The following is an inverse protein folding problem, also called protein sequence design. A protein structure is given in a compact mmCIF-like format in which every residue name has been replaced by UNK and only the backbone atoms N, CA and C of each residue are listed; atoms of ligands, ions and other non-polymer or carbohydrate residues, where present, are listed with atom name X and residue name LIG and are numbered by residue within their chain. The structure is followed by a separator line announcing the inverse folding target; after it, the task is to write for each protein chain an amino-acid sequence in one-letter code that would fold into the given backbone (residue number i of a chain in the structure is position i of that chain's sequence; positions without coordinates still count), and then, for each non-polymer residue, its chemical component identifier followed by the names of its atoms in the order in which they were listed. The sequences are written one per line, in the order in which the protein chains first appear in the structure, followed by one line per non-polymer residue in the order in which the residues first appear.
data_IF_358281874312
#
_entry.id   IF_358281874312
#
_cell.length_a   1.000
_cell.length_b   1.000
_cell.length_c   1.000
_cell.angle_alpha   90.00
_cell.angle_beta   90.00
_cell.angle_gamma   90.00
#
_symmetry.space_group_name_H-M   'P 1'
#
loop_
_entity.id
_entity.type
_entity.pdbx_description
1 polymer ?
#
# COMPACT_ATOMS: atom_id res chain seq x y z
N UNK A 1 -4.40 1.89 -23.95
CA UNK A 1 -4.26 2.76 -22.72
C UNK A 1 -3.64 2.56 -21.30
N UNK A 2 -2.71 2.70 -20.81
CA UNK A 2 -2.14 2.53 -19.82
C UNK A 2 -2.14 3.71 -18.68
N UNK A 3 -2.34 2.95 -17.85
CA UNK A 3 -2.92 4.35 -16.86
C UNK A 3 -2.12 3.95 -15.39
N UNK A 4 -0.96 4.74 -15.37
CA UNK A 4 -0.19 4.62 -13.61
C UNK A 4 -0.99 5.21 -12.53
N UNK A 5 -0.42 4.20 -11.79
CA UNK A 5 -1.23 4.77 -10.31
C UNK A 5 0.23 4.55 -9.45
N UNK A 6 0.90 5.35 -8.61
CA UNK A 6 2.25 5.61 -7.96
C UNK A 6 2.23 4.90 -6.49
N UNK A 7 3.17 4.01 -6.24
CA UNK A 7 3.47 3.67 -5.03
C UNK A 7 4.08 5.14 -3.85
N UNK A 8 4.46 4.73 -2.44
CA UNK A 8 4.89 5.81 -1.66
C UNK A 8 3.93 5.31 -0.12
N UNK A 9 3.11 4.53 0.31
CA UNK A 9 2.49 3.36 1.00
C UNK A 9 1.72 4.20 1.16
N UNK A 10 0.60 4.77 0.37
CA UNK A 10 -0.45 6.15 0.59
C UNK A 10 -0.01 7.34 1.34
N UNK A 11 1.21 7.46 1.54
CA UNK A 11 1.71 8.68 2.41
C UNK A 11 2.36 10.32 1.67
N UNK A 12 2.88 9.24 0.63
CA UNK A 12 3.87 10.08 -0.12
C UNK A 12 3.53 9.65 -1.73
N UNK A 13 4.24 10.52 -2.53
CA UNK A 13 4.28 10.46 -4.16
C UNK A 13 3.85 10.96 -5.01
N UNK A 14 4.18 11.35 -6.05
CA UNK A 14 3.79 12.15 -7.45
C UNK A 14 3.66 11.44 -8.21
N UNK A 15 2.85 11.51 -9.25
CA UNK A 15 2.73 11.50 -11.40
C UNK A 15 4.06 11.96 -11.43
N UNK A 16 4.66 13.14 -10.89
CA UNK A 16 5.92 14.07 -11.86
C UNK A 16 7.07 13.30 -11.88
N UNK A 17 7.34 12.30 -11.41
CA UNK A 17 8.31 11.71 -10.87
C UNK A 17 9.23 11.42 -12.44
N UNK A 18 10.57 11.28 -12.46
CA UNK A 18 11.68 11.65 -13.71
C UNK A 18 11.09 9.84 -13.77
N UNK A 19 11.42 8.76 -13.17
CA UNK A 19 11.13 7.50 -13.37
C UNK A 19 9.92 7.28 -14.04
N UNK A 20 8.71 7.89 -13.68
CA UNK A 20 7.37 7.82 -14.30
C UNK A 20 7.21 8.30 -15.63
N UNK A 21 8.32 9.04 -16.49
CA UNK A 21 8.18 9.82 -17.66
C UNK A 21 7.49 8.76 -18.74
N UNK A 22 6.15 8.47 -19.03
CA UNK A 22 5.69 7.92 -20.19
C UNK A 22 5.62 7.90 -21.38
N UNK A 23 6.63 8.82 -21.57
CA UNK A 23 7.56 9.48 -23.45
C UNK A 23 7.58 8.18 -23.92
N UNK A 24 8.75 7.64 -23.12
CA UNK A 24 9.14 6.13 -23.77
C UNK A 24 8.08 5.17 -24.14
N UNK A 25 7.45 4.41 -23.09
CA UNK A 25 6.30 3.37 -23.63
C UNK A 25 5.69 4.27 -24.53
N UNK A 26 5.13 4.95 -24.42
CA UNK A 26 4.03 6.09 -25.65
C UNK A 26 5.18 5.89 -26.81
N UNK A 27 6.23 6.01 -27.19
CA UNK A 27 7.29 5.74 -28.22
C UNK A 27 7.61 4.85 -29.32
N UNK A 28 7.52 4.12 -28.07
CA UNK A 28 7.80 2.41 -28.36
C UNK A 28 7.34 1.91 -28.67
N UNK A 29 6.45 1.62 -27.57
CA UNK A 29 5.11 0.36 -27.78
C UNK A 29 3.71 1.21 -28.38
N UNK A 30 3.75 2.45 -28.71
CA UNK A 30 2.36 3.11 -29.57
C UNK A 30 1.31 2.92 -28.58
N UNK A 31 1.72 3.22 -27.12
CA UNK A 31 0.63 3.24 -26.26
C UNK A 31 0.43 4.77 -25.69
N UNK A 32 -0.60 4.59 -24.98
CA UNK A 32 -1.19 6.11 -24.02
C UNK A 32 -0.59 5.72 -22.88
N UNK A 33 -0.12 6.86 -22.48
CA UNK A 33 0.36 6.87 -20.90
C UNK A 33 -0.89 7.81 -20.05
N UNK A 34 -1.37 7.98 -18.98
CA UNK A 34 -1.96 8.16 -18.08
C UNK A 34 -1.77 8.29 -16.88
N UNK A 35 -1.08 8.72 -15.81
CA UNK A 35 -0.77 9.22 -14.98
C UNK A 35 -1.64 10.27 -14.22
N UNK A 36 -2.12 9.39 -13.00
CA UNK A 36 -2.50 10.94 -12.00
C UNK A 36 -2.11 11.45 -10.51
N UNK A 37 -2.61 12.68 -9.91
CA UNK A 37 -2.18 12.65 -8.65
C UNK A 37 -3.26 12.26 -7.84
N UNK A 38 -3.23 11.46 -6.71
CA UNK A 38 -4.41 10.85 -5.75
C UNK A 38 -3.71 11.86 -4.50
N UNK A 39 -5.01 12.10 -3.62
CA UNK A 39 -4.48 12.75 -1.80
C UNK A 39 -3.74 11.58 -1.49
N UNK A 40 -2.90 12.11 0.08
CA UNK A 40 -2.06 10.56 0.35
C UNK A 40 -2.21 11.50 1.94
N UNK A 41 -1.96 10.63 2.72
CA UNK A 41 -2.14 10.66 4.13
C UNK A 41 -3.38 10.86 4.77
N UNK A 42 -3.46 11.64 5.62
CA UNK A 42 -4.55 12.04 6.27
C UNK A 42 -5.54 12.81 5.69
N UNK A 43 -5.00 13.92 4.24
CA UNK A 43 -6.02 14.63 3.63
C UNK A 43 -6.95 13.40 2.23
N UNK A 44 -5.85 12.39 2.52
CA UNK A 44 -6.67 11.21 1.13
C UNK A 44 -7.54 10.12 1.98
N UNK A 45 -7.18 9.80 3.02
CA UNK A 45 -7.64 8.53 3.95
C UNK A 45 -7.84 8.52 5.39
N UNK A 46 -7.91 9.91 5.96
CA UNK A 46 -8.79 10.06 7.31
C UNK A 46 -10.21 9.28 7.35
N UNK A 47 -10.60 9.09 8.30
CA UNK A 47 -12.20 8.09 8.24
C UNK A 47 -12.74 8.37 10.06
N UNK A 48 -13.71 8.81 9.54
CA UNK A 48 -15.15 8.70 10.43
C UNK A 48 -16.02 7.83 10.25
N UNK A 49 -15.61 6.84 10.51
CA UNK A 49 -17.00 5.66 10.13
C UNK A 49 -18.81 5.82 10.00
N UNK A 50 -19.01 6.00 8.94
CA UNK A 50 -20.65 6.91 9.01
C UNK A 50 -20.63 8.23 8.92
N UNK A 51 -19.53 9.01 8.75
CA UNK A 51 -19.30 10.47 8.75
C UNK A 51 -19.49 10.48 7.59
N UNK A 52 -20.30 11.37 6.66
CA UNK A 52 -20.12 11.54 5.43
C UNK A 52 -18.91 12.79 4.89
N UNK A 53 -18.30 13.52 5.72
CA UNK A 53 -17.53 14.64 5.99
C UNK A 53 -16.16 13.95 6.22
N UNK A 54 -15.63 12.77 6.27
CA UNK A 54 -14.40 12.26 6.40
C UNK A 54 -14.99 10.76 6.22
N UNK A 55 -15.16 9.91 4.95
CA UNK A 55 -15.73 8.73 4.86
C UNK A 55 -14.47 7.28 4.49
N UNK A 56 -13.44 8.03 4.52
CA UNK A 56 -12.58 7.21 4.22
C UNK A 56 -12.15 7.22 2.50
N UNK A 57 -10.75 6.66 2.22
CA UNK A 57 -10.57 6.02 1.13
C UNK A 57 -10.93 7.61 -0.11
N UNK A 58 -10.46 8.49 0.27
CA UNK A 58 -11.12 9.63 -0.50
C UNK A 58 -10.14 9.60 -1.86
N UNK A 59 -8.51 9.51 -1.02
CA UNK A 59 -7.42 9.12 -2.51
C UNK A 59 -7.65 8.08 -3.18
N UNK A 60 -8.62 7.21 -2.88
CA UNK A 60 -8.85 5.81 -3.97
C UNK A 60 -10.34 6.18 -4.64
N UNK A 61 -11.42 7.16 -4.38
CA UNK A 61 -12.11 7.80 -5.06
C UNK A 61 -11.34 9.17 -6.09
N UNK A 62 -10.19 9.68 -5.77
CA UNK A 62 -9.40 10.39 -6.67
C UNK A 62 -8.91 9.93 -8.43
N UNK A 63 -8.60 8.41 -7.42
CA UNK A 63 -7.86 7.67 -8.89
C UNK A 63 -9.15 7.08 -9.67
N UNK A 64 -10.48 7.08 -9.22
CA UNK A 64 -11.26 6.20 -9.54
C UNK A 64 -11.92 7.07 -10.26
N UNK A 65 -12.27 8.10 -9.86
CA UNK A 65 -12.78 9.97 -10.71
C UNK A 65 -11.45 9.86 -11.96
N UNK A 66 -10.16 9.93 -11.68
CA UNK A 66 -9.21 9.78 -12.91
C UNK A 66 -9.45 8.88 -13.97
N UNK A 67 -9.90 7.31 -13.17
CA UNK A 67 -10.72 6.61 -14.37
C UNK A 67 -11.55 6.97 -15.42
N UNK A 68 -12.24 7.33 -14.47
CA UNK A 68 -13.67 7.87 -15.38
C UNK A 68 -13.54 8.84 -16.04
N UNK A 69 -12.63 10.04 -15.84
CA UNK A 69 -12.42 10.82 -16.77
C UNK A 69 -11.65 10.23 -18.22
N UNK A 70 -10.50 9.03 -17.94
CA UNK A 70 -10.36 8.46 -19.05
C UNK A 70 -11.17 7.90 -19.77
N UNK A 71 -12.18 6.91 -19.32
CA UNK A 71 -13.56 6.54 -19.87
C UNK A 71 -14.30 7.67 -21.42
N UNK A 72 -14.21 8.58 -20.74
CA UNK A 72 -14.92 10.03 -21.08
C UNK A 72 -14.11 10.64 -21.84
N UNK A 73 -12.95 10.64 -22.01
CA UNK A 73 -12.54 11.45 -22.83
C UNK A 73 -11.70 10.52 -23.65
N UNK A 74 -10.74 9.85 -23.39
CA UNK A 74 -9.65 9.42 -23.75
C UNK A 74 -9.42 8.64 -25.47
N UNK A 75 -10.89 8.89 -26.07
CA UNK A 75 -11.37 8.78 -27.40
C UNK A 75 -10.82 10.23 -27.73
N UNK A 76 -10.99 11.11 -27.19
CA UNK A 76 -10.53 12.43 -28.35
C UNK A 76 -8.70 12.22 -28.51
N UNK A 77 -8.24 11.48 -27.32
CA UNK A 77 -6.33 11.88 -27.76
C UNK A 77 -5.80 10.74 -28.69
N UNK A 78 -7.06 9.98 -29.13
CA UNK A 78 -6.79 8.62 -30.06
C UNK A 78 -6.77 6.93 -28.99
N UNK A 79 -7.05 6.97 -27.51
CA UNK A 79 -6.97 6.24 -27.33
C UNK A 79 -8.33 5.29 -26.98
N UNK A 80 -7.99 3.64 -27.10
CA UNK A 80 -9.64 3.00 -27.07
C UNK A 80 -9.92 2.85 -25.52
N UNK A 81 -11.25 3.37 -24.66
CA UNK A 81 -11.67 3.56 -23.75
C UNK A 81 -12.04 2.15 -23.42
N UNK A 82 -11.89 1.50 -23.96
CA UNK A 82 -12.46 -0.32 -23.98
C UNK A 82 -11.20 -1.73 -23.91
N UNK A 83 -10.25 -0.71 -23.81
CA UNK A 83 -8.44 -1.07 -23.81
C UNK A 83 -7.87 -0.59 -22.95
N UNK A 84 -8.08 -0.68 -21.42
CA UNK A 84 -7.60 0.19 -20.82
C UNK A 84 -6.98 -0.73 -19.47
N UNK A 85 -5.56 -0.53 -19.40
CA UNK A 85 -4.76 -1.66 -18.11
C UNK A 85 -4.50 -0.78 -16.98
N UNK A 86 -4.28 -1.08 -15.96
CA UNK A 86 -4.12 -0.34 -14.87
C UNK A 86 -2.86 -0.90 -14.24
N UNK A 87 -1.45 -0.37 -13.99
CA UNK A 87 -0.31 -0.61 -13.38
C UNK A 87 -0.18 0.27 -12.65
N UNK A 88 0.85 -0.12 -11.77
CA UNK A 88 1.06 0.69 -10.24
C UNK A 88 1.81 -0.53 -9.21
N UNK A 89 3.02 0.42 -9.05
CA UNK A 89 3.79 -0.18 -7.59
C UNK A 89 3.53 -0.25 -6.21
N UNK A 90 3.89 -0.84 -5.48
CA UNK A 90 4.09 -1.01 -4.15
C UNK A 90 2.26 -0.58 -3.66
N UNK A 91 2.11 0.56 -3.19
CA UNK A 91 0.86 1.46 -2.88
C UNK A 91 0.00 1.59 -3.60
N UNK A 92 0.40 1.69 -5.33
CA UNK A 92 0.24 1.86 -6.52
C UNK A 92 -1.14 0.48 -7.07
N UNK A 93 0.25 -0.34 -6.42
CA UNK A 93 0.00 -2.34 -6.81
C UNK A 93 -0.97 -2.27 -5.89
N UNK A 94 -1.36 -2.20 -4.87
CA UNK A 94 -2.28 -2.36 -3.84
C UNK A 94 -3.57 -1.60 -4.11
N UNK A 95 -3.58 -0.26 -4.57
CA UNK A 95 -4.84 0.30 -4.88
C UNK A 95 -5.13 -0.12 -6.57
N UNK A 96 -4.38 -0.67 -7.50
CA UNK A 96 -4.90 -1.61 -8.70
C UNK A 96 -5.33 -2.78 -8.36
N UNK A 97 -5.12 -3.30 -7.19
CA UNK A 97 -5.54 -4.63 -6.74
C UNK A 97 -6.92 -4.22 -6.25
N UNK A 98 -7.20 -3.10 -5.35
CA UNK A 98 -8.18 -2.35 -4.74
C UNK A 98 -9.17 -1.97 -5.71
N UNK A 99 -9.50 -1.81 -6.74
CA UNK A 99 -9.79 -1.53 -7.66
C UNK A 99 -10.80 -2.51 -8.75
N UNK A 100 -9.79 -3.97 -8.57
CA UNK A 100 -10.41 -5.02 -9.09
C UNK A 100 -11.46 -5.77 -8.07
N UNK A 101 -11.29 -5.39 -6.88
CA UNK A 101 -12.39 -5.42 -5.84
C UNK A 101 -13.68 -4.44 -5.71
N UNK A 102 -13.42 -3.05 -5.88
CA UNK A 102 -14.28 -2.14 -6.26
C UNK A 102 -15.46 -2.52 -7.65
N UNK A 103 -16.84 -2.84 -7.15
CA UNK A 103 -17.43 -2.69 -7.81
C UNK A 103 -17.61 -1.34 -8.58
N UNK A 104 -17.49 -0.01 -8.11
CA UNK A 104 -17.79 1.42 -9.10
C UNK A 104 -16.41 1.53 -9.82
N UNK A 105 -15.77 0.43 -9.84
CA UNK A 105 -14.49 0.39 -10.58
C UNK A 105 -14.10 -0.75 -11.89
N UNK A 106 -15.40 -1.53 -12.12
CA UNK A 106 -15.07 -2.58 -12.68
C UNK A 106 -15.27 -2.28 -14.19
N UNK A 107 -16.60 -1.69 -14.40
CA UNK A 107 -16.22 -0.98 -15.73
C UNK A 107 -15.24 0.27 -16.28
N UNK A 108 -14.41 0.53 -15.68
CA UNK A 108 -13.36 1.62 -15.81
C UNK A 108 -12.50 1.16 -16.26
N UNK A 109 -11.86 -0.32 -16.43
CA UNK A 109 -10.94 -0.84 -16.77
C UNK A 109 -11.03 -2.18 -17.63
N UNK A 110 -9.65 -2.80 -18.52
CA UNK A 110 -10.06 -3.70 -18.54
C UNK A 110 -8.61 -4.95 -18.39
N UNK A 111 -7.84 -4.64 -18.01
CA UNK A 111 -6.34 -5.41 -17.45
C UNK A 111 -6.28 -4.58 -16.07
N UNK A 112 -5.27 -5.50 -15.51
CA UNK A 112 -4.41 -4.75 -14.08
C UNK A 112 -2.91 -5.46 -14.24
N UNK A 113 -2.05 -4.53 -13.99
CA UNK A 113 -0.91 -4.82 -13.62
C UNK A 113 -0.40 -4.58 -12.08
N UNK A 114 0.16 -5.58 -11.37
CA UNK A 114 0.50 -4.72 -9.63
C UNK A 114 2.20 -5.60 -10.21
N UNK A 115 2.87 -4.67 -9.51
CA UNK A 115 4.31 -4.46 -9.42
C UNK A 115 4.19 -4.03 -7.58
N UNK A 116 5.35 -5.19 -6.99
CA UNK A 116 5.28 -5.07 -5.84
C UNK A 116 4.83 -4.68 -4.71
N UNK A 117 3.50 -5.45 -4.63
CA UNK A 117 2.35 -5.03 -3.77
C UNK A 117 0.72 -5.41 -4.54
N UNK A 118 0.14 -5.73 -2.84
CA UNK A 118 -1.12 -6.28 -3.82
C UNK A 118 -1.93 -5.74 -2.12
N UNK A 119 -3.68 -5.60 -2.75
CA UNK A 119 -4.58 -5.55 -1.27
C UNK A 119 -4.76 -5.75 -0.12
N UNK A 120 -4.15 -7.60 -0.28
CA UNK A 120 -3.74 -8.38 1.01
C UNK A 120 -2.96 -8.35 1.63
N UNK A 121 -1.69 -7.24 1.31
CA UNK A 121 -0.91 -7.05 1.54
C UNK A 121 -0.74 -6.35 3.24
N UNK A 122 -0.28 -7.02 4.53
CA UNK A 122 -0.44 -6.38 5.60
C UNK A 122 -0.98 -5.27 5.91
N UNK A 123 0.20 -4.17 5.28
CA UNK A 123 -0.10 -2.82 5.14
C UNK A 123 -1.21 -2.00 4.23
N UNK A 124 -1.71 -2.59 3.98
CA UNK A 124 -2.58 -1.75 2.28
C UNK A 124 -4.14 -1.74 3.09
N UNK A 125 -4.41 -2.28 3.99
CA UNK A 125 -5.94 -1.95 4.59
C UNK A 125 -6.02 -1.68 6.33
N UNK A 126 -6.41 -0.99 6.59
CA UNK A 126 -6.18 -0.76 8.07
C UNK A 126 -8.20 -0.84 8.52
N UNK A 127 -8.15 -1.83 9.43
CA UNK A 127 -9.24 -2.22 10.13
C UNK A 127 -9.87 -0.78 11.13
N UNK A 128 -11.05 -0.71 10.40
CA UNK A 128 -12.12 0.72 10.82
C UNK A 128 -11.89 0.96 12.32
N UNK A 129 -12.07 0.05 13.32
CA UNK A 129 -11.53 0.75 14.59
C UNK A 129 -10.04 1.26 14.85
N UNK A 130 -8.90 1.17 13.92
CA UNK A 130 -7.85 1.27 14.39
C UNK A 130 -7.32 2.75 13.92
N UNK A 131 -8.62 2.90 12.08
CA UNK A 131 -8.45 4.04 11.61
C UNK A 131 -9.01 4.63 12.13
N UNK A 132 -9.93 5.01 12.69
CA UNK A 132 -10.79 5.67 13.68
C UNK A 132 -10.53 6.34 14.52
N UNK A 133 -9.66 5.75 15.80
CA UNK A 133 -8.79 5.83 16.63
C UNK A 133 -7.27 6.87 16.48
N UNK A 134 -6.82 6.33 15.14
CA UNK A 134 -5.81 7.50 14.66
C UNK A 134 -6.09 8.13 14.73
N UNK A 135 -7.29 8.62 13.72
CA UNK A 135 -8.38 10.04 13.62
C UNK A 135 -8.67 11.07 14.48
N UNK A 136 -9.03 10.34 15.70
CA UNK A 136 -9.12 11.15 16.93
C UNK A 136 -7.69 11.18 17.80
N UNK A 137 -6.10 10.47 17.64
CA UNK A 137 -5.39 10.79 18.20
C UNK A 137 -4.81 12.08 17.14
N UNK A 138 -4.61 12.50 15.71
CA UNK A 138 -4.43 13.41 15.31
C UNK A 138 -4.82 14.65 16.08
N UNK A 139 -6.46 14.49 15.90
CA UNK A 139 -7.50 15.17 16.50
C UNK A 139 -6.59 15.69 17.92
N UNK A 140 -6.71 14.87 18.91
CA UNK A 140 -5.87 15.47 19.98
C UNK A 140 -4.47 15.96 19.96
N UNK A 141 -3.80 15.56 19.26
CA UNK A 141 -2.45 16.20 18.89
C UNK A 141 -2.18 17.82 18.14
N UNK A 142 -3.44 18.10 17.71
CA UNK A 142 -3.23 19.11 16.89
C UNK A 142 -4.62 19.95 17.65
N UNK A 143 -5.32 19.61 19.08
CA UNK A 143 -6.16 20.68 19.40
C UNK A 143 -7.36 20.41 18.58
N UNK A 144 -7.81 19.75 18.24
CA UNK A 144 -9.32 19.61 17.27
C UNK A 144 -10.02 18.58 18.10
N UNK A 145 -9.96 17.78 19.46
CA UNK A 145 -10.52 16.95 20.30
C UNK A 145 -11.92 17.25 20.59
N UNK A 146 -12.84 17.28 20.02
CA UNK A 146 -14.33 17.73 20.64
C UNK A 146 -15.60 16.26 20.49
N UNK A 147 -16.19 16.19 21.63
CA UNK A 147 -17.35 15.52 21.57
C UNK A 147 -17.95 15.01 20.52
N UNK A 148 -17.81 16.14 19.07
CA UNK A 148 -19.02 15.99 18.15
C UNK A 148 -18.10 15.88 16.83
N UNK A 149 -17.92 14.43 16.50
CA UNK A 149 -16.84 13.83 15.23
C UNK A 149 -17.29 14.63 13.82
N UNK A 150 -18.06 15.23 13.90
CA UNK A 150 -18.18 16.79 12.49
C UNK A 150 -17.56 17.72 12.98
N UNK A 151 -17.64 18.51 14.03
CA UNK A 151 -16.86 19.51 14.61
C UNK A 151 -15.33 19.68 14.94
N UNK A 152 -15.23 17.78 14.97
CA UNK A 152 -13.73 17.41 14.54
C UNK A 152 -13.36 17.85 13.35
N UNK A 153 -13.56 17.51 12.63
CA UNK A 153 -13.65 17.57 10.71
C UNK A 153 -13.58 19.57 10.41
N UNK A 154 -14.52 19.93 11.15
CA UNK A 154 -14.56 21.41 10.61
C UNK A 154 -13.05 21.61 11.32
N UNK A 155 -12.73 21.19 13.12
CA UNK A 155 -11.86 22.12 12.90
C UNK A 155 -10.41 21.82 12.38
N UNK A 156 -10.20 20.12 12.14
CA UNK A 156 -9.01 19.99 11.29
C UNK A 156 -8.88 20.66 9.96
N UNK A 157 -10.33 20.99 9.23
CA UNK A 157 -10.51 21.41 8.25
C UNK A 157 -9.98 23.16 7.80
N UNK A 158 -9.83 23.42 9.48
CA UNK A 158 -9.36 24.73 9.53
C UNK A 158 -7.77 25.20 9.72
N UNK A 159 -7.15 23.75 9.83
CA UNK A 159 -5.68 23.80 10.18
C UNK A 159 -4.48 23.97 8.94
N UNK A 160 -3.47 24.14 8.99
CA UNK A 160 -2.26 24.54 7.99
C UNK A 160 -1.91 22.54 7.65
N UNK A 161 -2.05 22.38 6.50
CA UNK A 161 -1.62 21.11 6.14
C UNK A 161 -0.40 20.39 6.93
N UNK A 162 0.63 21.90 6.70
CA UNK A 162 1.62 21.63 7.53
C UNK A 162 1.61 21.06 8.87
N UNK A 163 0.72 21.93 9.56
CA UNK A 163 0.22 20.90 11.06
C UNK A 163 -0.10 19.55 10.93
N UNK A 164 -1.17 19.08 10.04
CA UNK A 164 -1.40 17.82 10.26
C UNK A 164 -0.64 16.87 9.12
N UNK A 165 0.55 17.31 8.84
CA UNK A 165 1.71 17.06 8.50
C UNK A 165 2.50 16.06 9.36
N UNK A 166 2.59 17.21 10.10
CA UNK A 166 4.00 16.78 10.88
C UNK A 166 3.19 16.21 12.54
N UNK A 167 1.77 16.16 12.66
CA UNK A 167 1.49 15.37 13.74
C UNK A 167 0.47 13.55 12.95
N UNK A 168 1.03 13.47 11.64
CA UNK A 168 0.49 11.92 11.26
C UNK A 168 1.18 10.80 11.77
N UNK A 169 2.69 11.02 12.17
CA UNK A 169 3.31 10.19 12.62
C UNK A 169 3.24 9.74 14.22
N UNK A 170 2.20 10.17 14.86
CA UNK A 170 2.58 10.44 16.12
C UNK A 170 0.92 9.57 16.55
N UNK A 171 0.20 9.46 15.44
CA UNK A 171 -0.88 8.24 15.38
C UNK A 171 -1.22 7.05 16.33
N UNK A 172 0.17 6.53 15.99
CA UNK A 172 0.80 5.33 15.96
C UNK A 172 1.84 5.03 17.01
N UNK A 173 1.44 4.30 18.05
CA UNK A 173 2.10 4.46 19.86
C UNK A 173 3.61 4.02 19.25
N UNK A 174 4.03 3.52 18.00
CA UNK A 174 5.12 2.56 18.38
C UNK A 174 5.76 2.98 16.84
N UNK A 175 7.37 2.71 17.10
CA UNK A 175 7.80 2.81 15.63
C UNK A 175 7.64 1.19 14.65
N UNK A 176 7.44 1.62 13.41
CA UNK A 176 7.66 0.25 12.38
C UNK A 176 8.41 1.06 11.48
N UNK A 177 9.02 0.13 10.81
CA UNK A 177 9.88 -0.08 9.30
C UNK A 177 9.20 0.35 8.68
N UNK A 178 7.76 -0.05 8.44
CA UNK A 178 6.64 0.16 6.91
C UNK A 178 5.31 0.05 7.97
N UNK A 179 5.35 1.34 8.30
CA UNK A 179 4.28 1.95 8.74
C UNK A 179 3.17 2.90 7.43
N UNK A 180 1.77 2.86 7.70
CA UNK A 180 0.78 3.55 7.49
C UNK A 180 0.10 3.92 7.79
N UNK A 181 0.09 4.98 8.11
CA UNK A 181 -0.55 5.72 9.49
C UNK A 181 -2.21 6.26 9.02
N UNK A 182 -2.41 6.48 7.85
CA UNK A 182 -3.44 6.73 7.04
C UNK A 182 -3.82 6.12 5.72
N UNK A 183 -4.26 5.07 5.63
CA UNK A 183 -4.65 4.44 4.20
C UNK A 183 -5.92 3.76 3.92
N UNK A 184 -5.75 3.28 2.86
CA UNK A 184 -6.81 2.10 2.87
C UNK A 184 -8.18 1.90 3.92
N UNK A 185 -9.39 1.61 3.70
CA UNK A 185 -10.04 0.76 4.77
C UNK A 185 -11.49 0.55 4.34
N UNK A 186 -11.80 -0.36 5.12
CA UNK A 186 -13.58 -1.19 4.66
C UNK A 186 -14.64 -0.05 4.83
N UNK A 187 -14.84 0.59 4.15
CA UNK A 187 -15.74 1.93 4.13
C UNK A 187 -17.62 1.57 3.79
N UNK A 188 -17.11 0.82 3.76
CA UNK A 188 -18.31 -0.20 2.79
C UNK A 188 -19.32 0.31 1.50
N UNK A 189 -18.60 1.11 1.38
CA UNK A 189 -18.90 2.09 0.06
C UNK A 189 -17.71 1.80 -0.97
N UNK A 190 -16.48 2.24 -1.61
CA UNK A 190 -15.82 1.67 -2.16
C UNK A 190 -14.96 0.07 -1.92
N UNK A 191 -15.13 -0.04 -0.89
CA UNK A 191 -14.24 -1.65 -0.26
C UNK A 191 -15.73 -2.18 0.83
N UNK A 192 -16.60 -3.51 0.42
CA UNK A 192 -17.71 -3.71 1.26
C UNK A 192 -17.00 -4.52 2.66
N UNK A 193 -15.69 -5.34 2.11
CA UNK A 193 -15.20 -6.24 2.99
C UNK A 193 -13.96 -6.44 3.12
N UNK A 194 -12.76 -6.96 4.03
CA UNK A 194 -11.61 -6.87 3.93
C UNK A 194 -11.36 -7.84 2.19
N UNK A 195 -9.65 -7.37 1.65
CA UNK A 195 -9.48 -7.79 0.83
C UNK A 195 -9.69 -9.28 0.81
N UNK A 196 -8.90 -10.12 1.87
CA UNK A 196 -8.73 -11.26 1.48
C UNK A 196 -10.43 -12.15 1.50
N UNK A 197 -10.97 -11.75 2.45
CA UNK A 197 -12.70 -11.85 1.89
C UNK A 197 -13.22 -12.11 0.73
N UNK A 198 -12.70 -11.20 0.58
CA UNK A 198 -13.13 -10.58 -1.13
C UNK A 198 -12.82 -11.61 -2.57
N UNK A 199 -11.53 -11.55 -1.82
CA UNK A 199 -10.76 -12.92 -2.59
C UNK A 199 -11.13 -14.31 -2.76
N UNK A 200 -11.30 -14.64 -1.55
CA UNK A 200 -11.88 -16.05 -0.96
C UNK A 200 -13.58 -16.62 -1.63
N UNK A 201 -13.73 -15.61 -1.34
CA UNK A 201 -15.61 -14.97 -2.40
C UNK A 201 -15.55 -14.88 -3.35
N UNK A 202 -14.40 -14.88 -4.36
CA UNK A 202 -14.48 -14.97 -5.90
C UNK A 202 -15.05 -13.08 -6.23
N UNK A 203 -15.46 -12.53 -5.22
CA UNK A 203 -16.16 -10.82 -5.42
C UNK A 203 -15.34 -10.46 -5.92
N UNK A 204 -14.73 -9.84 -7.65
CA UNK A 204 -13.69 -9.28 -8.11
C UNK A 204 -13.71 -8.96 -9.48
N UNK A 205 -13.61 -8.63 -10.22
CA UNK A 205 -13.70 -7.99 -11.79
C UNK A 205 -12.56 -9.69 -12.09
N UNK A 206 -13.32 -10.08 -12.81
CA UNK A 206 -12.68 -11.40 -13.75
C UNK A 206 -11.94 -10.64 -15.12
N UNK A 207 -10.63 -10.83 -15.00
CA UNK A 207 -9.74 -10.24 -15.76
C UNK A 207 -8.21 -11.25 -15.85
N UNK A 208 -7.56 -10.59 -16.43
CA UNK A 208 -6.19 -10.87 -16.66
C UNK A 208 -5.29 -10.17 -15.94
N UNK A 209 -4.20 -10.53 -15.02
CA UNK A 209 -3.48 -10.03 -13.89
C UNK A 209 -2.10 -10.44 -14.77
N UNK A 210 -1.22 -9.25 -14.81
CA UNK A 210 0.26 -9.72 -14.51
C UNK A 210 0.85 -8.92 -13.01
N UNK A 211 1.28 -9.83 -12.58
CA UNK A 211 2.12 -10.02 -10.66
C UNK A 211 3.61 -9.74 -10.91
N UNK A 212 4.38 -9.02 -10.27
CA UNK A 212 5.74 -9.31 -9.86
C UNK A 212 5.59 -8.73 -8.89
N UNK A 213 7.32 -9.15 -8.49
CA UNK A 213 7.90 -8.78 -7.19
C UNK A 213 9.47 -8.71 -7.57
N UNK A 214 10.39 -8.11 -6.88
CA UNK A 214 11.77 -7.77 -6.76
C UNK A 214 12.40 -9.15 -5.98
N UNK A 215 13.80 -8.93 -6.24
CA UNK A 215 14.19 -10.23 -5.14
C UNK A 215 14.27 -9.76 -4.01
N UNK A 216 15.00 -8.63 -3.44
CA UNK A 216 15.09 -7.66 -2.34
C UNK A 216 14.63 -6.82 -1.61
N UNK A 217 13.32 -6.84 -2.01
CA UNK A 217 11.91 -5.97 -1.65
C UNK A 217 12.16 -5.50 -0.10
N UNK A 218 12.95 -6.31 0.70
CA UNK A 218 12.78 -5.57 2.16
C UNK A 218 14.24 -4.36 2.60
N UNK A 219 14.78 -5.07 1.62
CA UNK A 219 16.50 -3.87 2.05
C UNK A 219 16.19 -2.54 2.43
N UNK A 220 15.20 -1.56 1.25
CA UNK A 220 15.16 -0.77 1.72
C UNK A 220 14.59 0.01 2.56
N UNK A 221 13.56 -1.02 3.47
CA UNK A 221 13.17 -0.68 4.58
C UNK A 221 13.84 -0.72 5.85
N UNK A 222 15.04 -1.37 6.05
CA UNK A 222 16.05 -1.92 7.14
C UNK A 222 16.97 -0.37 7.18
N UNK A 223 17.33 0.62 6.21
CA UNK A 223 17.94 1.70 6.59
C UNK A 223 16.91 3.07 7.24
N UNK A 224 15.69 2.53 7.23
CA UNK A 224 14.68 4.13 8.02
C UNK A 224 14.67 3.79 9.36
N UNK A 225 14.98 2.47 10.16
CA UNK A 225 15.38 2.21 11.40
C UNK A 225 15.53 0.97 12.07
N UNK A 226 16.07 0.05 11.15
CA UNK A 226 16.56 -1.01 11.81
C UNK A 226 18.06 -1.12 12.55
N UNK A 227 18.35 -1.99 13.51
CA UNK A 227 19.69 -1.46 14.64
C UNK A 227 20.44 -1.90 13.47
N UNK A 228 21.89 -1.15 13.14
CA UNK A 228 22.72 -1.73 12.65
C UNK A 228 23.00 -1.79 11.20
N UNK A 229 21.66 -1.14 10.31
CA UNK A 229 21.68 -1.25 8.61
C UNK A 229 22.48 0.63 8.65
N UNK A 230 23.06 0.19 7.72
CA UNK A 230 23.13 2.04 6.91
C UNK A 230 23.64 1.80 5.84
N UNK A 231 23.24 2.51 4.66
CA UNK A 231 23.13 2.78 3.41
C UNK A 231 25.01 2.98 3.40
N UNK A 232 26.15 3.59 4.04
CA UNK A 232 27.27 3.84 4.23
C UNK A 232 28.01 2.64 4.78
N UNK A 233 27.70 1.63 5.02
CA UNK A 233 28.07 0.47 5.21
C UNK A 233 27.97 -1.14 4.82
N UNK A 234 28.67 -2.23 4.85
CA UNK A 234 27.84 -3.49 4.31
C UNK A 234 26.95 -4.02 5.34
N UNK A 235 26.13 -3.17 6.57
CA UNK A 235 25.13 -3.61 7.52
C UNK A 235 25.40 -5.13 8.19
N UNK A 236 26.85 -5.61 8.49
CA UNK A 236 26.80 -6.71 9.01
C UNK A 236 25.95 -6.46 10.38
N UNK A 237 25.10 -7.75 10.75
CA UNK A 237 24.37 -7.12 11.87
C UNK A 237 24.83 -8.34 13.32
N UNK A 238 24.82 -8.49 14.48
CA UNK A 238 24.56 -9.51 15.23
C UNK A 238 23.37 -9.97 15.20
N UNK A 239 23.60 -11.14 15.92
CA UNK A 239 21.79 -11.90 16.40
C UNK A 239 21.27 -10.89 17.21
N UNK A 240 21.72 -10.05 18.01
CA UNK A 240 20.83 -9.29 18.99
C UNK A 240 20.30 -8.42 18.53
N UNK A 241 21.04 -7.94 17.04
CA UNK A 241 20.24 -6.46 16.22
C UNK A 241 19.45 -7.03 15.81
N UNK A 242 19.54 -8.44 15.08
CA UNK A 242 18.45 -8.92 14.75
C UNK A 242 17.23 -9.63 15.24
N UNK A 243 17.58 -9.46 16.59
CA UNK A 243 16.08 -9.47 17.36
C UNK A 243 15.87 -8.58 17.82
N UNK A 244 16.67 -7.34 18.04
CA UNK A 244 15.75 -6.05 17.87
C UNK A 244 15.35 -5.73 16.37
N UNK A 245 16.00 -5.66 15.46
CA UNK A 245 15.19 -5.72 13.95
C UNK A 245 13.60 -6.46 14.12
N UNK A 246 13.13 -7.42 14.82
CA UNK A 246 12.52 -7.80 14.60
C UNK A 246 11.36 -7.65 15.95
N UNK A 247 11.87 -6.59 16.81
CA UNK A 247 10.85 -5.93 17.22
C UNK A 247 10.42 -4.70 16.97
N UNK A 248 11.21 -3.94 15.78
CA UNK A 248 10.93 -2.92 15.69
C UNK A 248 9.99 -3.30 14.41
N UNK A 249 10.19 -4.33 13.62
CA UNK A 249 9.06 -4.98 12.32
C UNK A 249 7.72 -5.01 12.83
N UNK A 250 8.02 -6.08 14.03
CA UNK A 250 6.42 -6.50 14.93
C UNK A 250 6.67 -6.45 16.39
N UNK A 251 6.34 -4.84 16.28
CA UNK A 251 5.87 -4.27 17.73
C UNK A 251 4.83 -4.92 18.44
N UNK A 252 3.77 -5.41 17.49
CA UNK A 252 2.53 -6.14 18.34
C UNK A 252 2.66 -7.26 18.48
N UNK A 253 3.79 -8.10 17.86
CA UNK A 253 3.75 -9.27 18.07
C UNK A 253 4.00 -10.33 19.63
N UNK A 254 3.87 -11.28 19.64
CA UNK A 254 4.06 -11.96 21.03
C UNK A 254 5.56 -12.59 20.87
N UNK A 255 6.51 -12.42 21.89
CA UNK A 255 7.71 -12.79 22.21
C UNK A 255 7.96 -14.47 21.41
N UNK A 256 7.46 -15.05 21.74
CA UNK A 256 6.64 -16.75 20.84
C UNK A 256 6.68 -16.71 19.63
N UNK A 257 5.71 -15.44 18.58
CA UNK A 257 5.78 -15.19 17.31
C UNK A 257 7.26 -14.82 16.91
N UNK A 258 7.39 -14.06 17.55
CA UNK A 258 9.30 -13.56 16.86
C UNK A 258 10.44 -14.78 17.12
N UNK A 259 10.35 -15.47 18.11
CA UNK A 259 11.28 -16.56 18.25
C UNK A 259 10.47 -17.61 17.59
N UNK A 260 9.54 -17.76 16.83
CA UNK A 260 9.23 -18.47 15.50
C UNK A 260 9.81 -18.15 14.22
N UNK A 261 9.28 -16.85 14.20
CA UNK A 261 10.42 -15.88 13.00
C UNK A 261 11.53 -16.05 12.53
N UNK A 262 12.41 -15.94 13.75
CA UNK A 262 14.07 -15.90 14.01
C UNK A 262 13.95 -17.15 13.55
N UNK A 263 13.58 -18.29 14.16
CA UNK A 263 13.81 -19.84 13.71
C UNK A 263 13.60 -20.15 12.49
N UNK A 264 12.50 -19.87 11.90
CA UNK A 264 12.30 -20.29 10.72
C UNK A 264 13.14 -19.61 9.22
N UNK A 265 13.96 -18.50 9.70
CA UNK A 265 14.82 -17.63 9.12
C UNK A 265 16.29 -17.42 9.90
N UNK A 266 16.56 -18.65 10.49
CA UNK A 266 17.99 -18.49 11.03
C UNK A 266 18.69 -19.95 9.74
N UNK A 267 19.62 -19.86 9.30
CA UNK A 267 20.74 -21.11 9.11
C UNK A 267 21.42 -21.68 10.39
N UNK A 268 20.62 -22.87 11.19
CA UNK A 268 21.37 -23.37 12.02
C UNK A 268 22.73 -24.05 12.02
N UNK A 269 22.86 -24.36 10.96
CA UNK A 269 24.12 -24.55 10.25
C UNK A 269 25.65 -23.72 10.14
N UNK A 270 25.24 -22.12 10.00
CA UNK A 270 26.31 -21.68 9.87
C UNK A 270 25.65 -20.23 10.90
N UNK A 271 25.46 -19.93 11.85
CA UNK A 271 24.62 -19.15 12.69
C UNK A 271 25.57 -17.97 13.13
N UNK A 272 26.45 -18.24 12.89
CA UNK A 272 28.24 -17.60 13.10
C UNK A 272 28.36 -16.06 12.10
N UNK A 273 28.04 -16.25 10.72
CA UNK A 273 28.29 -15.70 9.87
C UNK A 273 27.05 -14.19 10.00
N UNK A 274 27.56 -12.65 10.19
CA UNK A 274 26.96 -12.01 10.76
C UNK A 274 25.98 -11.69 8.97
N UNK A 275 26.72 -11.77 7.47
CA UNK A 275 25.78 -11.55 6.63
C UNK A 275 24.42 -12.61 6.22
N UNK A 276 24.39 -13.40 7.00
CA UNK A 276 23.48 -14.64 7.60
C UNK A 276 22.24 -13.84 7.92
N UNK A 277 22.19 -13.17 9.10
CA UNK A 277 21.63 -12.40 9.63
C UNK A 277 20.90 -10.87 9.07
N UNK A 278 21.51 -10.71 8.30
CA UNK A 278 21.47 -9.29 7.32
C UNK A 278 20.31 -9.56 6.16
N UNK A 279 20.67 -10.74 5.33
CA UNK A 279 20.09 -11.24 4.29
C UNK A 279 18.75 -11.58 4.86
N UNK A 280 18.70 -12.25 6.02
CA UNK A 280 17.17 -13.08 6.78
C UNK A 280 16.29 -12.22 7.10
N UNK A 281 16.95 -10.98 7.85
CA UNK A 281 15.93 -9.57 7.88
C UNK A 281 15.59 -8.76 6.58
N UNK A 282 16.47 -8.50 5.52
CA UNK A 282 15.70 -8.46 4.43
C UNK A 282 14.77 -9.47 3.49
N UNK A 283 14.85 -11.16 3.77
CA UNK A 283 13.67 -12.16 3.38
C UNK A 283 12.79 -11.69 4.22
N UNK A 284 13.06 -11.27 5.41
CA UNK A 284 11.59 -11.71 6.61
C UNK A 284 10.77 -10.39 6.24
N UNK A 285 11.54 -9.00 5.78
CA UNK A 285 10.68 -8.02 5.67
C UNK A 285 10.28 -7.89 3.81
N UNK A 286 10.96 -8.73 3.22
CA UNK A 286 10.12 -8.80 1.90
C UNK A 286 8.99 -9.38 1.79
N UNK A 287 9.78 -10.55 2.18
CA UNK A 287 8.34 -12.18 2.41
C UNK A 287 7.40 -11.88 2.66
N UNK A 288 6.87 -10.90 4.14
CA UNK A 288 5.87 -10.79 4.88
C UNK A 288 5.22 -9.45 4.11
N UNK A 289 5.84 -8.73 3.99
CA UNK A 289 5.04 -7.22 3.62
C UNK A 289 4.74 -7.87 1.80
N UNK A 290 5.83 -7.93 1.07
CA UNK A 290 5.55 -8.30 -0.50
C UNK A 290 4.87 -9.37 -1.21
N UNK A 291 5.92 -10.03 -0.66
CA UNK A 291 6.06 -11.31 -1.46
C UNK A 291 4.96 -12.18 -1.31
N UNK A 292 5.00 -12.96 -0.13
CA UNK A 292 3.81 -13.35 0.24
C UNK A 292 2.65 -13.29 -0.58
N UNK A 293 2.26 -12.04 0.09
CA UNK A 293 0.48 -10.95 -0.19
C UNK A 293 0.26 -11.30 -1.67
N UNK A 294 1.40 -11.09 -2.23
CA UNK A 294 1.44 -10.94 -4.36
C UNK A 294 1.31 -12.18 -4.83
N UNK A 295 2.24 -13.16 -3.97
CA UNK A 295 1.72 -14.95 -4.61
C UNK A 295 0.33 -15.22 -3.95
N UNK A 296 0.02 -14.98 -2.53
CA UNK A 296 -1.46 -15.30 -2.50
C UNK A 296 -2.12 -14.83 -2.85
N UNK A 297 -2.08 -13.37 -3.72
CA UNK A 297 -3.33 -12.99 -4.15
C UNK A 297 -3.55 -13.19 -5.50
N UNK A 298 -1.91 -13.90 -6.52
CA UNK A 298 -2.06 -14.12 -7.68
C UNK A 298 -2.61 -15.68 -7.49
N UNK A 299 -2.62 -16.63 -6.80
CA UNK A 299 -3.11 -18.01 -6.59
C UNK A 299 -4.84 -17.93 -6.11
N UNK A 300 -5.05 -17.08 -5.63
CA UNK A 300 -6.83 -16.97 -5.29
C UNK A 300 -7.62 -16.31 -6.36
N UNK A 301 -6.59 -15.45 -6.69
CA UNK A 301 -7.44 -15.04 -8.07
C UNK A 301 -7.47 -15.66 -9.69
N UNK A 302 -6.44 -16.89 -9.38
CA UNK A 302 -6.36 -17.60 -10.63
C UNK A 302 -7.08 -19.16 -10.61
N UNK A 303 -7.59 -19.40 -9.18
CA UNK A 303 -8.05 -20.20 -8.66
C UNK A 303 -9.73 -20.55 -9.68
N UNK A 304 -10.38 -19.16 -9.84
CA UNK A 304 -11.24 -18.94 -9.89
C UNK A 304 -11.31 -18.52 -12.12
N UNK A 305 -10.46 -19.02 -12.37
CA UNK A 305 -10.40 -19.22 -13.83
C UNK A 305 -9.92 -18.55 -14.92
N UNK A 306 -9.06 -17.03 -13.96
CA UNK A 306 -8.70 -16.05 -14.77
C UNK A 306 -7.05 -16.32 -15.33
N UNK A 307 -6.60 -16.11 -16.06
CA UNK A 307 -5.53 -15.81 -16.45
C UNK A 307 -4.38 -15.34 -15.81
N UNK A 308 -3.26 -15.54 -14.69
CA UNK A 308 -2.48 -14.55 -14.70
C UNK A 308 -0.73 -15.26 -14.62
N UNK A 309 -0.46 -14.14 -14.98
CA UNK A 309 1.18 -14.20 -15.17
C UNK A 309 2.14 -13.48 -13.94
N UNK A 310 2.95 -14.38 -13.62
CA UNK A 310 4.20 -13.94 -12.33
C UNK A 310 5.20 -13.80 -12.97
N UNK A 311 6.30 -12.52 -12.50
CA UNK A 311 7.63 -12.47 -13.14
C UNK A 311 8.47 -11.69 -11.05
#
# INVERSE_FOLDING_TARGET
VMIWIYGGGFQTGTSSLPVYDGKFLARVERVIVVSMNYRVGALGFLVLPGNPEAPGNMGLFDQQLALQWVQENIAAFGGNPKSVTLFGESAGAASVSLHLLSQGSHPLFTRAILQSGSANAPWAVTPLYEARNRTLTLAKFIGCSTENETDIIKCLRKKDPQEILSNEVFVVPYDNLLSINFGPVMDGGFLTDMPGTLLQLGQFKKTHILVGVNKDEGTVFLVYGAPGFSKDNSSLITRKEFQEGLKIAFPGVSEFGRESILFHYTDWLDDERAENYREALDDIIGDYNIICPALEFTKMFSELGNDAFVY
#
